data_IF_178112867514
#
_entry.id   IF_178112867514
#
_cell.length_a   1.000
_cell.length_b   1.000
_cell.length_c   1.000
_cell.angle_alpha   90.00
_cell.angle_beta   90.00
_cell.angle_gamma   90.00
#
_symmetry.space_group_name_H-M   'P 1'
#
loop_
_entity.id
_entity.type
_entity.pdbx_description
1 polymer ?
#
# COMPACT_ATOMS: atom_id res chain seq x y z
N UNK A 1 -9.29 -14.27 -15.04
CA UNK A 1 -8.13 -13.08 -14.74
C UNK A 1 -7.76 -12.91 -15.68
N UNK A 2 -8.04 -11.52 -16.14
CA UNK A 2 -7.51 -10.76 -17.02
C UNK A 2 -8.28 -9.02 -17.25
N UNK A 3 -8.69 -8.83 -16.11
CA UNK A 3 -9.38 -7.17 -16.28
C UNK A 3 -8.15 -5.98 -15.02
N UNK A 4 -7.19 -6.41 -14.90
CA UNK A 4 -6.26 -5.72 -14.20
C UNK A 4 -5.35 -5.05 -14.87
N UNK A 5 -4.83 -5.69 -16.13
CA UNK A 5 -3.34 -5.33 -16.79
C UNK A 5 -4.35 -4.12 -17.86
N UNK A 6 -5.44 -3.44 -18.01
CA UNK A 6 -5.85 -2.66 -19.11
C UNK A 6 -5.52 -0.94 -18.15
N UNK A 7 -5.47 -0.77 -16.86
CA UNK A 7 -4.93 0.29 -16.22
C UNK A 7 -4.16 1.39 -16.50
N UNK A 8 -3.27 0.33 -16.52
CA UNK A 8 -1.55 1.01 -16.90
C UNK A 8 -1.01 1.80 -18.18
N UNK A 9 -2.29 1.94 -19.23
CA UNK A 9 -1.66 2.34 -21.17
C UNK A 9 -2.51 3.82 -20.93
N UNK A 10 -3.18 4.30 -19.74
CA UNK A 10 -3.76 5.66 -20.03
C UNK A 10 -3.90 6.76 -18.71
N UNK A 11 -3.34 6.13 -17.26
CA UNK A 11 -2.85 7.14 -16.72
C UNK A 11 -1.28 7.79 -16.67
N UNK A 12 -1.24 8.69 -16.57
CA UNK A 12 0.12 9.51 -16.62
C UNK A 12 0.28 9.20 -15.17
N UNK A 13 1.68 9.36 -14.98
CA UNK A 13 2.15 8.79 -13.25
C UNK A 13 1.06 9.10 -12.28
N UNK A 14 0.81 7.75 -11.33
CA UNK A 14 -0.13 7.77 -10.23
C UNK A 14 0.85 9.15 -9.38
N UNK A 15 0.10 10.04 -8.62
CA UNK A 15 0.26 10.97 -7.35
C UNK A 15 1.63 9.65 -6.91
N UNK A 16 2.46 10.10 -6.39
CA UNK A 16 3.53 9.18 -5.49
C UNK A 16 2.46 8.69 -4.32
N UNK A 17 1.43 9.90 -4.31
CA UNK A 17 0.71 8.92 -2.63
C UNK A 17 0.45 7.44 -3.07
N UNK A 18 -0.44 7.37 -4.82
CA UNK A 18 -0.88 6.04 -5.22
C UNK A 18 0.42 5.23 -5.57
N UNK A 19 1.80 5.48 -5.50
CA UNK A 19 2.77 4.72 -6.16
C UNK A 19 2.78 3.73 -5.16
N UNK A 20 2.86 2.20 -5.97
CA UNK A 20 2.73 1.03 -4.89
C UNK A 20 4.12 0.40 -5.47
N UNK A 21 5.16 0.41 -4.54
CA UNK A 21 6.49 0.67 -4.61
C UNK A 21 7.22 -0.75 -3.79
N UNK A 22 7.64 -2.28 -3.94
CA UNK A 22 7.39 -3.32 -3.23
C UNK A 22 9.11 -2.99 -2.94
N UNK A 23 9.02 -2.59 -1.43
CA UNK A 23 9.98 -2.93 -0.40
C UNK A 23 10.76 -3.64 0.42
N UNK A 24 10.13 -4.88 -0.49
CA UNK A 24 10.78 -6.54 -0.15
C UNK A 24 9.96 -7.15 0.98
N UNK A 25 10.60 -8.39 1.38
CA UNK A 25 9.23 -9.28 2.55
C UNK A 25 8.97 -8.48 3.10
N UNK A 26 7.77 -9.08 4.27
CA UNK A 26 7.52 -8.77 6.03
C UNK A 26 7.97 -9.73 6.22
N UNK A 27 8.14 -9.13 7.48
CA UNK A 27 8.21 -10.33 8.98
C UNK A 27 7.26 -10.44 9.35
N UNK A 28 5.97 -10.12 8.94
CA UNK A 28 4.74 -10.60 9.42
C UNK A 28 3.92 -11.54 8.42
N UNK A 29 2.88 -12.47 9.02
CA UNK A 29 1.94 -13.10 8.04
C UNK A 29 0.75 -12.68 8.28
N UNK A 30 -0.09 -12.81 6.87
CA UNK A 30 -1.28 -12.09 6.41
C UNK A 30 -2.64 -13.16 8.00
N UNK A 31 -3.33 -12.17 8.66
CA UNK A 31 -3.87 -12.65 9.29
C UNK A 31 -5.04 -13.40 9.21
N UNK A 32 -5.38 -13.19 7.80
CA UNK A 32 -6.42 -14.12 6.81
C UNK A 32 -5.86 -15.40 6.60
N UNK A 33 -5.13 -15.54 6.06
CA UNK A 33 -4.91 -16.43 5.39
C UNK A 33 -2.97 -17.42 6.11
N UNK A 34 -2.72 -16.69 6.83
CA UNK A 34 -1.27 -17.40 6.82
C UNK A 34 -0.52 -17.02 6.14
N UNK A 35 -0.04 -16.94 4.73
CA UNK A 35 0.78 -16.76 3.70
C UNK A 35 1.84 -15.16 4.09
N UNK A 36 3.30 -15.73 4.05
CA UNK A 36 4.60 -14.56 3.86
C UNK A 36 3.76 -12.94 3.33
N UNK A 37 3.84 -12.43 3.69
CA UNK A 37 3.43 -10.98 2.87
C UNK A 37 4.69 -9.89 2.38
N UNK A 38 4.36 -8.93 1.59
CA UNK A 38 5.42 -8.48 1.25
C UNK A 38 5.13 -7.26 1.83
N UNK A 39 5.89 -6.13 1.75
CA UNK A 39 6.36 -4.66 2.48
C UNK A 39 6.11 -3.95 0.99
N UNK A 40 5.37 -2.93 1.23
CA UNK A 40 4.94 -2.10 0.02
C UNK A 40 4.82 -0.57 0.43
N UNK A 41 5.80 0.35 0.11
CA UNK A 41 5.56 2.01 -0.12
C UNK A 41 4.34 2.18 -1.11
N UNK A 42 3.11 2.71 -0.21
CA UNK A 42 2.02 3.51 -0.52
C UNK A 42 1.53 4.19 0.24
N UNK A 43 0.62 5.69 -0.13
CA UNK A 43 0.12 6.30 0.73
C UNK A 43 0.83 7.11 2.13
N UNK A 44 2.02 7.04 1.19
CA UNK A 44 3.30 8.06 2.19
C UNK A 44 3.53 7.54 3.39
N UNK A 45 3.01 5.70 3.80
CA UNK A 45 3.86 4.79 4.24
C UNK A 45 4.21 3.28 4.00
N UNK A 46 4.76 2.33 4.70
CA UNK A 46 5.23 1.15 4.33
C UNK A 46 4.35 0.30 5.06
N UNK A 47 3.74 -0.74 4.23
CA UNK A 47 2.28 -1.25 4.94
C UNK A 47 2.75 -2.51 4.39
N UNK A 48 2.01 -3.80 5.48
CA UNK A 48 2.03 -5.49 5.06
C UNK A 48 1.03 -5.73 4.10
N UNK A 49 1.30 -5.89 2.86
CA UNK A 49 0.72 -6.28 1.70
C UNK A 49 0.66 -8.00 1.79
N UNK A 50 -0.46 -8.65 2.10
CA UNK A 50 -1.29 -10.14 1.32
C UNK A 50 -1.26 -9.71 -0.24
N UNK A 51 -1.21 -10.85 -0.94
CA UNK A 51 -1.65 -10.80 -2.39
C UNK A 51 -3.10 -11.02 -2.66
N UNK A 52 -3.59 -11.87 -1.65
CA UNK A 52 -5.17 -12.07 -1.64
C UNK A 52 -6.05 -11.69 -0.95
N UNK A 53 -5.26 -10.77 0.28
CA UNK A 53 -6.56 -10.18 1.26
C UNK A 53 -6.17 -8.52 1.27
N UNK A 54 -5.13 -7.96 0.63
CA UNK A 54 -4.76 -6.53 0.15
C UNK A 54 -3.45 -6.37 1.39
N UNK A 55 -4.00 -5.44 2.01
CA UNK A 55 -2.95 -4.73 2.93
C UNK A 55 -3.59 -4.46 4.64
N UNK A 56 -2.23 -4.79 5.29
CA UNK A 56 -2.87 -4.81 6.72
C UNK A 56 -2.05 -3.61 7.07
N UNK A 57 -2.46 -3.16 8.37
CA UNK A 57 -1.99 -1.75 9.31
C UNK A 57 -1.78 -2.21 10.37
N UNK A 58 -0.80 -1.81 11.45
CA UNK A 58 -0.30 -1.88 12.71
C UNK A 58 -1.41 -0.43 12.60
N UNK A 59 -1.69 -0.32 13.96
CA UNK A 59 -1.87 0.81 14.89
C UNK A 59 -1.16 2.36 13.95
N UNK A 60 0.11 2.01 14.28
CA UNK A 60 0.93 3.81 13.98
C UNK A 60 0.86 3.71 11.93
N UNK A 61 0.75 2.80 11.71
CA UNK A 61 0.70 2.63 10.26
C UNK A 61 -0.61 3.47 9.97
N UNK A 62 -1.50 2.87 10.26
CA UNK A 62 -3.42 3.80 9.91
C UNK A 62 -2.91 4.77 10.94
N UNK A 63 -3.10 5.39 11.78
CA UNK A 63 -2.89 6.86 11.75
C UNK A 63 -1.76 8.03 10.75
N UNK A 64 -0.80 7.19 11.03
CA UNK A 64 0.36 7.81 9.56
C UNK A 64 -0.54 8.14 8.31
N UNK A 65 -1.37 7.00 7.40
CA UNK A 65 -2.09 7.30 6.43
C UNK A 65 -3.74 8.23 6.57
N UNK A 66 -4.10 8.38 7.88
CA UNK A 66 -5.41 8.89 8.60
C UNK A 66 -4.51 10.44 8.39
N UNK A 67 -3.75 10.64 9.00
CA UNK A 67 -2.97 12.11 9.10
C UNK A 67 -2.75 12.46 7.93
N UNK A 68 -2.04 11.57 6.96
CA UNK A 68 -2.09 12.15 5.47
C UNK A 68 -3.46 12.85 5.13
N UNK A 69 -4.23 12.18 4.68
CA UNK A 69 -5.34 12.12 4.18
C UNK A 69 -6.22 13.22 4.07
N UNK A 70 -6.47 13.07 5.72
CA UNK A 70 -7.58 13.94 6.64
C UNK A 70 -7.28 15.23 7.04
N UNK A 71 -5.67 15.81 6.70
CA UNK A 71 -5.05 16.82 7.19
C UNK A 71 -4.54 17.90 5.94
N UNK A 72 -4.28 16.98 4.75
CA UNK A 72 -3.61 17.48 3.71
C UNK A 72 -2.16 17.84 3.95
N UNK A 73 -1.17 17.02 4.41
CA UNK A 73 0.23 17.71 4.23
C UNK A 73 0.05 18.50 3.88
N UNK A 74 0.89 19.72 4.41
CA UNK A 74 1.95 20.85 3.22
C UNK A 74 3.11 19.78 2.93
N UNK A 75 3.27 20.22 1.49
CA UNK A 75 4.73 19.64 0.71
C UNK A 75 5.76 20.50 1.88
N UNK A 76 6.10 19.22 2.43
CA UNK A 76 8.10 19.68 2.80
C UNK A 76 8.76 19.83 1.44
#
# INVERSE_FOLDING_TARGET
>A
MRAMLQWMAHAGDPPRALAWDDVGPSDRTCPACGAAMRRVAAYGAVLDSCADHGVWFDRSELERVLYRFAIGEPTR
#
